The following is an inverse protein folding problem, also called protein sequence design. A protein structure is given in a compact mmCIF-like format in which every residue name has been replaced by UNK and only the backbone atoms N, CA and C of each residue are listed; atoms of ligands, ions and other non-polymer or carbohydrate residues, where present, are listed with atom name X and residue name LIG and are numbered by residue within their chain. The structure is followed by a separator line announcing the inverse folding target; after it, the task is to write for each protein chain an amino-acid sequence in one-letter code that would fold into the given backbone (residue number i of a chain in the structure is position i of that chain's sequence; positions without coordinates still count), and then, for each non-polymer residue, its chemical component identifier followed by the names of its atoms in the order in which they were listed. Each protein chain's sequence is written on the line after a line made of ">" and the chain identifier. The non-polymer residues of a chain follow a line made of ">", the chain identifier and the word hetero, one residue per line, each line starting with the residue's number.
data_IF_911233442313
#
_entry.id   IF_911233442313
#
_cell.length_a   1.000
_cell.length_b   1.000
_cell.length_c   1.000
_cell.angle_alpha   90.00
_cell.angle_beta   90.00
_cell.angle_gamma   90.00
#
_symmetry.space_group_name_H-M   'P 1'
#
loop_
_entity.id
_entity.type
_entity.pdbx_description
1 polymer ?
#
# COMPACT_ATOMS: atom_id res chain seq x y z
N UNK A 1 0.50 -2.47 -27.53
CA UNK A 1 2.01 -2.33 -27.08
C UNK A 1 1.90 -0.53 -27.36
N UNK A 2 1.47 -0.27 -25.61
CA UNK A 2 1.74 1.61 -25.19
C UNK A 2 3.22 1.65 -25.31
N UNK A 3 3.86 2.85 -25.71
CA UNK A 3 5.03 3.11 -25.13
C UNK A 3 4.88 3.53 -23.76
N UNK A 4 5.81 2.78 -23.17
CA UNK A 4 6.12 3.17 -21.96
C UNK A 4 6.51 4.82 -21.83
N UNK A 5 5.44 5.17 -20.93
CA UNK A 5 6.29 6.64 -20.50
C UNK A 5 7.26 6.31 -19.44
N UNK A 6 8.12 7.20 -19.42
CA UNK A 6 9.57 6.58 -18.49
C UNK A 6 8.96 6.66 -17.10
N UNK A 7 8.68 5.77 -16.30
CA UNK A 7 7.79 5.96 -15.20
C UNK A 7 9.06 6.56 -13.84
N UNK A 8 8.04 8.09 -13.82
CA UNK A 8 8.61 8.62 -13.22
C UNK A 8 9.13 8.60 -11.64
N UNK A 9 9.88 7.49 -11.08
CA UNK A 9 10.07 6.97 -9.89
C UNK A 9 10.49 8.13 -9.41
N UNK A 10 10.16 8.40 -7.72
CA UNK A 10 10.42 9.47 -6.90
C UNK A 10 10.77 8.46 -5.27
N UNK A 11 12.44 8.29 -5.37
CA UNK A 11 12.76 7.91 -4.09
C UNK A 11 12.29 8.31 -2.21
N UNK A 12 12.38 7.86 -1.76
CA UNK A 12 11.84 8.70 -0.53
C UNK A 12 12.14 7.46 0.58
N UNK A 13 13.25 7.65 1.67
CA UNK A 13 13.85 7.11 3.24
C UNK A 13 13.12 6.71 3.97
N UNK A 14 13.06 5.27 3.97
CA UNK A 14 12.83 4.85 5.38
C UNK A 14 13.78 4.20 6.59
N UNK A 15 12.78 3.24 7.47
CA UNK A 15 13.43 3.22 8.28
C UNK A 15 14.50 1.95 7.95
N UNK A 16 13.54 0.70 7.28
CA UNK A 16 14.30 -0.33 6.74
C UNK A 16 14.11 -0.80 5.49
N UNK A 17 13.82 0.19 4.52
CA UNK A 17 13.07 0.07 3.43
C UNK A 17 13.98 1.83 2.36
N UNK A 18 13.96 1.74 1.27
CA UNK A 18 13.76 2.26 0.45
C UNK A 18 12.68 2.30 0.14
N UNK A 19 11.59 3.55 -0.53
CA UNK A 19 10.42 3.25 -1.50
C UNK A 19 10.90 4.20 -2.51
N UNK A 20 10.21 3.71 -3.78
CA UNK A 20 9.99 4.20 -4.70
C UNK A 20 8.70 4.27 -5.39
N UNK A 21 8.36 5.34 -5.68
CA UNK A 21 7.13 5.52 -5.77
C UNK A 21 6.42 6.32 -7.22
N UNK A 22 5.71 6.24 -8.47
CA UNK A 22 5.18 6.27 -9.22
C UNK A 22 4.48 8.33 -8.99
N UNK A 23 5.43 9.16 -8.77
CA UNK A 23 5.17 10.43 -9.25
C UNK A 23 3.76 11.16 -10.34
N UNK A 24 3.77 10.57 -11.26
CA UNK A 24 2.60 10.55 -12.16
C UNK A 24 1.67 10.10 -11.23
N UNK A 25 1.05 8.79 -10.65
CA UNK A 25 0.11 8.47 -9.89
C UNK A 25 0.02 9.25 -8.60
N UNK A 26 1.01 9.16 -8.25
CA UNK A 26 0.55 9.70 -6.39
C UNK A 26 0.90 10.92 -6.27
N UNK A 27 1.59 12.23 -7.41
CA UNK A 27 2.00 13.04 -7.37
C UNK A 27 3.29 13.83 -7.01
N UNK A 28 3.94 14.60 -6.83
CA UNK A 28 5.41 14.88 -6.93
C UNK A 28 5.15 15.37 -4.95
N UNK A 29 5.90 14.81 -4.38
CA UNK A 29 5.83 15.16 -2.58
C UNK A 29 4.09 14.81 -1.96
N UNK A 30 3.72 14.04 -2.51
CA UNK A 30 2.80 13.44 -1.45
C UNK A 30 3.11 12.23 -1.10
N UNK A 31 4.24 12.05 -0.95
CA UNK A 31 4.68 10.76 -0.12
C UNK A 31 5.29 10.90 1.46
N UNK A 32 4.63 10.24 2.31
CA UNK A 32 4.82 10.43 3.84
C UNK A 32 5.64 8.98 4.29
N UNK A 33 6.52 8.99 5.23
CA UNK A 33 7.01 7.30 5.33
C UNK A 33 6.88 7.47 7.05
N UNK A 34 6.65 6.45 7.60
CA UNK A 34 6.95 6.50 8.82
C UNK A 34 7.14 4.83 9.42
N UNK A 35 8.80 4.51 9.60
CA UNK A 35 9.06 3.15 9.87
C UNK A 35 9.18 2.41 8.01
N UNK A 36 8.41 1.25 8.31
CA UNK A 36 8.54 0.58 7.23
C UNK A 36 6.97 0.90 6.57
N UNK A 37 6.12 1.71 6.65
CA UNK A 37 4.64 2.29 5.88
C UNK A 37 5.42 3.38 4.92
N UNK A 38 4.79 3.86 4.08
CA UNK A 38 4.69 4.66 3.21
C UNK A 38 2.96 5.26 3.13
N UNK A 39 2.70 6.67 3.02
CA UNK A 39 1.20 6.98 3.06
C UNK A 39 1.02 8.09 2.12
N UNK A 40 0.40 8.68 1.60
CA UNK A 40 0.19 9.18 0.77
C UNK A 40 -1.39 10.20 1.01
N UNK A 41 -1.25 11.47 0.87
CA UNK A 41 -2.11 12.61 0.78
C UNK A 41 -2.95 12.73 -0.44
N UNK A 42 -4.18 12.21 -0.52
CA UNK A 42 -5.15 12.43 -1.73
C UNK A 42 -6.15 13.15 -1.36
N UNK A 43 -6.02 14.01 -0.66
CA UNK A 43 -7.30 14.94 -0.51
C UNK A 43 -7.33 16.10 -1.58
N UNK A 44 -6.93 16.66 -2.36
CA UNK A 44 -6.55 17.35 -3.32
C UNK A 44 -6.79 17.16 -4.45
N UNK A 45 -6.34 15.33 -4.77
CA UNK A 45 -7.42 14.43 -5.73
C UNK A 45 -8.12 13.44 -6.29
N UNK A 46 -8.52 13.38 -4.96
CA UNK A 46 -9.33 12.29 -4.87
C UNK A 46 -11.13 12.49 -3.96
N UNK A 47 -11.58 13.69 -4.92
CA UNK A 47 -12.89 14.17 -4.44
C UNK A 47 -14.08 13.96 -5.48
N UNK A 48 -15.17 13.64 -5.19
CA UNK A 48 -16.25 13.15 -6.01
C UNK A 48 -17.62 13.50 -5.15
N UNK A 49 -18.59 14.43 -5.73
CA UNK A 49 -19.50 14.81 -5.60
C UNK A 49 -20.86 14.54 -6.66
N UNK A 50 -22.00 13.97 -6.14
CA UNK A 50 -23.42 14.00 -6.79
C UNK A 50 -24.32 14.79 -5.93
N UNK A 51 -24.97 15.65 -6.51
CA UNK A 51 -26.05 16.73 -6.56
C UNK A 51 -27.35 16.90 -7.14
N UNK A 52 -28.34 16.47 -6.24
CA UNK A 52 -29.66 16.47 -7.35
C UNK A 52 -30.85 17.31 -6.40
N UNK A 53 -31.13 18.00 -7.23
CA UNK A 53 -32.21 19.17 -6.99
C UNK A 53 -33.72 18.30 -6.70
N UNK A 54 -34.07 17.42 -7.63
CA UNK A 54 -35.40 17.05 -7.64
C UNK A 54 -35.61 16.28 -6.66
N UNK A 55 -36.63 15.85 -5.75
CA UNK A 55 -38.01 15.10 -5.30
C UNK A 55 -37.71 13.31 -5.59
N UNK A 56 -37.35 13.46 -6.69
CA UNK A 56 -37.36 11.72 -7.57
C UNK A 56 -36.01 11.40 -8.67
N UNK A 57 -35.84 10.88 -8.65
CA UNK A 57 -34.10 10.75 -9.65
C UNK A 57 -33.12 10.84 -8.73
N UNK A 58 -31.90 10.46 -8.83
CA UNK A 58 -30.52 10.65 -8.92
C UNK A 58 -29.55 10.85 -9.25
N UNK A 59 -28.31 11.57 -8.66
CA UNK A 59 -27.12 11.62 -9.59
C UNK A 59 -26.13 10.76 -8.63
N UNK A 60 -25.13 10.20 -9.84
CA UNK A 60 -24.01 9.27 -9.07
C UNK A 60 -22.55 9.65 -9.92
N UNK A 61 -21.85 9.73 -9.11
CA UNK A 61 -20.20 10.23 -9.45
C UNK A 61 -19.25 9.53 -9.22
N UNK A 62 -18.41 8.91 -10.08
CA UNK A 62 -17.68 7.86 -9.85
C UNK A 62 -16.01 8.17 -10.01
N UNK A 63 -15.05 8.45 -9.27
CA UNK A 63 -13.44 8.08 -10.22
C UNK A 63 -12.48 6.73 -9.76
N UNK A 64 -12.20 6.50 -11.14
CA UNK A 64 -11.24 5.18 -10.85
C UNK A 64 -9.75 5.74 -11.30
N UNK A 65 -9.16 5.51 -10.29
CA UNK A 65 -7.59 5.61 -11.05
C UNK A 65 -6.43 4.46 -10.42
N UNK A 66 -5.79 4.06 -11.88
CA UNK A 66 -5.14 3.07 -11.43
C UNK A 66 -3.73 2.97 -11.54
N UNK A 67 -2.52 3.00 -11.24
CA UNK A 67 -1.52 2.68 -10.92
C UNK A 67 -0.59 1.50 -11.36
N UNK A 68 0.95 1.59 -12.27
CA UNK A 68 0.90 0.00 -12.08
C UNK A 68 2.34 0.23 -11.49
N UNK A 69 2.95 -0.82 -10.29
CA UNK A 69 3.97 -0.43 -9.59
C UNK A 69 4.23 1.14 -9.04
N UNK A 70 3.22 1.03 -8.59
CA UNK A 70 2.76 2.50 -7.54
C UNK A 70 3.64 3.07 -6.93
N UNK A 71 3.92 1.89 -6.14
CA UNK A 71 5.04 1.58 -5.15
C UNK A 71 5.66 0.33 -5.64
N UNK A 72 7.17 0.86 -4.92
CA UNK A 72 7.83 -0.27 -4.57
C UNK A 72 9.19 -0.24 -3.43
N UNK A 73 9.13 -1.34 -2.86
CA UNK A 73 9.67 -1.44 -1.88
C UNK A 73 10.79 -1.95 -1.65
N UNK A 74 12.33 -1.57 -1.73
CA UNK A 74 13.57 -1.93 -1.52
C UNK A 74 14.36 -2.10 -0.58
N UNK A 75 14.57 -3.33 0.53
CA UNK A 75 15.62 -3.18 1.34
C UNK A 75 16.51 -2.76 1.28
N UNK A 76 17.15 -2.28 2.38
CA UNK A 76 18.28 -1.56 3.19
C UNK A 76 19.34 -2.75 3.32
N UNK A 77 20.34 -2.64 3.29
CA UNK A 77 21.47 -3.48 3.22
C UNK A 77 21.12 -3.99 4.67
N UNK A 78 21.56 -5.63 4.93
CA UNK A 78 21.12 -6.43 6.39
C UNK A 78 19.64 -6.80 6.64
N UNK A 79 18.93 -6.25 5.31
CA UNK A 79 17.17 -6.50 5.99
C UNK A 79 16.52 -7.53 4.31
N UNK A 80 15.46 -7.99 4.77
CA UNK A 80 14.72 -8.58 3.92
C UNK A 80 13.12 -8.09 3.87
N UNK A 81 12.12 -7.73 3.00
CA UNK A 81 11.10 -7.36 2.81
C UNK A 81 10.14 -8.95 2.40
N UNK A 82 9.27 -9.15 3.56
CA UNK A 82 8.29 -10.11 3.13
C UNK A 82 7.16 -9.75 2.18
N UNK A 83 6.49 -10.81 1.90
CA UNK A 83 5.14 -10.88 0.84
C UNK A 83 4.15 -10.65 1.73
N UNK A 84 4.29 -9.88 2.41
CA UNK A 84 2.64 -8.94 3.72
C UNK A 84 2.69 -7.83 3.38
N UNK A 85 1.68 -7.40 3.49
CA UNK A 85 1.53 -6.12 2.96
C UNK A 85 0.12 -5.41 3.92
N UNK A 86 0.08 -4.29 4.79
CA UNK A 86 -1.08 -3.85 5.20
C UNK A 86 -1.60 -2.71 4.16
N UNK A 87 -2.80 -2.61 3.99
CA UNK A 87 -2.94 -1.64 3.16
C UNK A 87 -4.55 -0.60 3.58
N UNK A 88 -4.25 0.52 3.83
CA UNK A 88 -5.40 1.13 4.75
C UNK A 88 -6.22 2.72 3.36
N UNK A 89 -7.02 3.06 3.54
CA UNK A 89 -7.37 4.26 3.21
C UNK A 89 -8.50 4.77 3.80
N UNK A 90 -8.63 5.96 4.02
CA UNK A 90 -9.18 6.96 5.02
C UNK A 90 -10.03 8.11 3.82
N UNK A 91 -11.34 7.93 3.91
CA UNK A 91 -12.20 9.04 3.33
C UNK A 91 -13.00 9.52 3.86
N UNK A 92 -12.95 10.82 3.89
CA UNK A 92 -14.11 11.46 5.04
C UNK A 92 -15.59 11.45 3.94
N UNK A 93 -16.76 12.02 4.14
CA UNK A 93 -17.63 12.09 3.19
C UNK A 93 -18.62 12.92 4.05
N UNK A 94 -19.43 13.99 3.25
CA UNK A 94 -20.26 14.81 4.15
C UNK A 94 -21.70 14.09 3.08
N UNK A 95 -23.00 14.54 3.80
CA UNK A 95 -24.31 14.52 3.34
C UNK A 95 -25.24 15.47 3.31
N UNK A 96 -25.95 15.96 2.63
CA UNK A 96 -26.80 17.25 2.57
C UNK A 96 -28.12 16.96 2.17
N UNK A 97 -29.21 17.78 2.72
CA UNK A 97 -30.17 17.72 2.16
C UNK A 97 -31.21 16.83 2.78
N UNK A 98 -32.58 16.20 2.04
CA UNK A 98 -33.60 15.71 2.16
C UNK A 98 -33.34 13.90 1.77
N UNK A 99 -32.92 14.01 0.78
CA UNK A 99 -32.72 12.41 0.18
C UNK A 99 -31.70 11.74 0.86
N UNK A 100 -31.33 10.15 0.10
CA UNK A 100 -30.37 9.54 0.78
C UNK A 100 -29.60 9.67 -0.26
N UNK A 101 -27.98 9.94 0.67
CA UNK A 101 -26.59 9.80 0.31
C UNK A 101 -26.04 8.62 0.24
N UNK A 102 -25.13 8.21 -0.66
CA UNK A 102 -24.00 7.41 -0.60
C UNK A 102 -22.64 7.47 -0.94
N UNK A 103 -21.48 7.35 -0.16
CA UNK A 103 -20.25 7.57 -0.36
C UNK A 103 -20.05 6.13 -0.19
N UNK A 104 -18.92 5.84 -1.31
CA UNK A 104 -18.08 4.51 -1.27
C UNK A 104 -16.78 4.83 -1.54
N UNK A 105 -16.11 4.17 -1.17
CA UNK A 105 -14.51 3.82 -1.39
C UNK A 105 -13.92 2.43 -1.35
N UNK A 106 -12.80 2.44 -2.04
CA UNK A 106 -12.41 1.21 -2.13
C UNK A 106 -10.73 1.76 -2.66
N UNK A 107 -10.15 0.19 -2.04
CA UNK A 107 -8.36 0.29 -2.70
C UNK A 107 -8.34 -1.12 -2.89
N UNK A 108 -7.52 -1.34 -4.08
CA UNK A 108 -7.75 -2.45 -5.26
C UNK A 108 -6.58 -2.33 -5.65
N UNK A 109 -6.01 -3.57 -5.67
CA UNK A 109 -3.90 -3.72 -5.88
C UNK A 109 -3.80 -5.44 -6.05
N UNK A 110 -2.59 -5.36 -6.24
CA UNK A 110 -1.74 -6.67 -6.31
C UNK A 110 -0.30 -5.97 -5.39
N UNK A 111 0.04 -7.23 -5.11
CA UNK A 111 1.27 -7.38 -4.26
C UNK A 111 2.28 -8.39 -5.52
N UNK A 112 4.07 -8.11 -6.08
CA UNK A 112 4.38 -8.52 -6.89
C UNK A 112 5.81 -8.56 -6.12
N UNK A 113 6.34 -9.71 -6.30
CA UNK A 113 7.96 -9.40 -5.98
C UNK A 113 9.03 -9.65 -7.02
N UNK A 114 9.83 -8.87 -7.17
CA UNK A 114 10.89 -8.87 -8.20
C UNK A 114 12.32 -8.26 -7.92
N UNK A 115 13.13 -7.61 -8.62
CA UNK A 115 13.58 -6.85 -8.66
C UNK A 115 13.79 -5.75 -9.32
N UNK A 116 13.77 -4.64 -8.21
CA UNK A 116 14.56 -3.42 -8.47
C UNK A 116 15.94 -3.21 -9.23
N UNK A 117 16.55 -2.93 -10.52
CA UNK A 117 17.29 -2.23 -10.82
C UNK A 117 17.47 -1.63 -12.05
N UNK A 118 18.45 -0.38 -12.62
CA UNK A 118 18.42 0.46 -13.15
C UNK A 118 17.46 1.61 -13.44
N UNK A 119 16.66 1.62 -11.99
CA UNK A 119 15.61 2.65 -12.18
C UNK A 119 13.87 1.77 -12.19
N UNK A 120 14.48 0.39 -12.87
CA UNK A 120 12.64 -0.50 -13.10
C UNK A 120 12.55 -1.61 -12.32
N UNK A 121 11.50 -1.73 -11.94
CA UNK A 121 11.17 -3.40 -11.38
C UNK A 121 10.56 -4.17 -12.61
N UNK A 122 11.21 -5.53 -12.02
CA UNK A 122 11.01 -6.95 -12.92
C UNK A 122 10.56 -7.82 -12.19
N UNK A 123 9.34 -8.38 -12.31
CA UNK A 123 8.58 -9.42 -11.78
C UNK A 123 8.37 -10.64 -12.51
N UNK A 124 8.55 -11.72 -12.30
CA UNK A 124 7.51 -13.25 -12.73
C UNK A 124 6.16 -13.19 -12.77
N UNK A 125 5.47 -12.26 -12.30
CA UNK A 125 4.05 -12.32 -11.66
C UNK A 125 3.67 -11.83 -10.24
N UNK A 126 2.52 -11.61 -10.57
CA UNK A 126 1.86 -10.91 -9.05
C UNK A 126 1.58 -12.11 -7.99
N UNK A 127 1.69 -12.13 -7.04
CA UNK A 127 2.05 -13.04 -5.67
C UNK A 127 0.92 -13.14 -4.76
N UNK A 128 0.09 -11.81 -4.85
CA UNK A 128 -1.45 -12.10 -4.29
C UNK A 128 -2.00 -10.81 -4.64
N UNK A 129 -3.53 -10.83 -4.58
CA UNK A 129 -4.55 -9.72 -5.04
C UNK A 129 -5.24 -9.12 -3.62
N UNK A 130 -5.53 -7.99 -3.63
CA UNK A 130 -5.87 -7.39 -2.06
C UNK A 130 -7.76 -6.21 -3.21
N UNK A 131 -8.53 -6.77 -2.29
CA UNK A 131 -9.62 -5.65 -2.47
C UNK A 131 -10.16 -5.19 -1.14
N UNK A 132 -10.29 -4.17 -0.83
CA UNK A 132 -11.39 -3.71 0.63
C UNK A 132 -12.03 -2.52 0.23
N UNK A 133 -13.70 -2.12 0.22
CA UNK A 133 -14.65 -1.51 0.00
C UNK A 133 -15.11 -1.18 1.08
N UNK A 134 -15.14 0.39 1.53
CA UNK A 134 -16.27 0.74 2.63
C UNK A 134 -17.64 1.80 2.01
N UNK A 135 -18.32 1.39 2.65
CA UNK A 135 -19.99 2.05 2.36
C UNK A 135 -20.36 2.76 3.75
N UNK A 136 -20.68 4.34 3.25
CA UNK A 136 -21.70 4.70 3.96
C UNK A 136 -23.00 5.24 3.51
N UNK A 137 -23.90 5.10 4.10
CA UNK A 137 -25.86 5.81 3.54
C UNK A 137 -25.85 6.77 4.29
N UNK A 138 -26.52 8.13 4.09
CA UNK A 138 -27.29 8.96 5.44
C UNK A 138 -28.70 8.17 5.46
N UNK A 139 -28.84 8.12 6.51
CA UNK A 139 -30.21 7.93 6.92
C UNK A 139 -31.25 9.31 6.89
N UNK A 140 -31.33 9.81 5.76
CA UNK A 140 -32.24 10.60 5.19
C UNK A 140 -31.85 11.87 6.07
N UNK A 141 -30.90 11.59 6.68
CA UNK A 141 -29.97 12.91 7.64
C UNK A 141 -28.64 13.47 7.13
N UNK A 142 -28.77 15.00 7.02
CA UNK A 142 -27.05 15.19 6.57
C UNK A 142 -26.41 14.66 7.84
N UNK A 143 -25.27 14.41 7.07
CA UNK A 143 -24.14 13.88 8.42
C UNK A 143 -22.89 14.05 7.42
N UNK A 144 -21.67 14.06 8.25
CA UNK A 144 -20.49 14.21 7.88
C UNK A 144 -19.90 13.36 8.64
N UNK A 145 -18.72 12.78 8.12
CA UNK A 145 -17.92 11.89 9.26
C UNK A 145 -16.66 11.52 8.58
N UNK A 146 -15.63 10.62 8.69
CA UNK A 146 -14.46 9.89 8.31
C UNK A 146 -14.82 8.30 8.59
N UNK A 147 -14.04 7.64 7.50
CA UNK A 147 -14.23 5.84 7.12
C UNK A 147 -12.89 5.63 6.90
N UNK A 148 -11.99 4.63 7.37
CA UNK A 148 -11.03 3.92 7.36
C UNK A 148 -11.57 2.62 6.66
N UNK A 149 -10.91 2.17 5.57
CA UNK A 149 -10.98 0.91 5.22
C UNK A 149 -9.29 0.62 5.14
N UNK A 150 -9.44 -1.37 5.58
CA UNK A 150 -8.37 -1.68 5.74
C UNK A 150 -7.93 -3.53 5.76
N UNK A 151 -6.78 -3.54 4.79
CA UNK A 151 -6.75 -5.26 4.42
C UNK A 151 -5.29 -5.75 4.79
N UNK A 152 -5.26 -6.89 5.26
CA UNK A 152 -3.48 -7.14 5.18
C UNK A 152 -3.92 -8.55 4.02
N UNK A 153 -2.65 -8.47 3.50
CA UNK A 153 -2.67 -9.67 2.41
C UNK A 153 -1.05 -9.97 1.87
N UNK A 154 -0.83 -11.38 1.74
CA UNK A 154 0.31 -11.57 1.72
C UNK A 154 0.82 -12.70 2.49
N UNK A 155 1.88 -13.25 2.52
CA UNK A 155 2.59 -14.21 3.64
C UNK A 155 3.70 -13.54 4.12
N UNK A 156 3.71 -13.55 5.61
CA UNK A 156 4.70 -12.86 6.33
C UNK A 156 6.32 -13.83 6.21
N UNK A 157 5.62 -15.03 6.00
CA UNK A 157 7.18 -15.67 5.87
C UNK A 157 8.13 -16.23 4.95
N UNK A 158 7.32 -14.93 3.52
CA UNK A 158 7.81 -15.33 2.20
C UNK A 158 9.19 -14.38 2.34
N UNK A 159 10.34 -13.77 1.87
CA UNK A 159 11.12 -12.79 2.04
C UNK A 159 11.71 -12.66 0.74
N UNK A 160 11.96 -11.30 0.54
CA UNK A 160 12.42 -10.79 -1.00
C UNK A 160 13.31 -9.45 -0.76
N UNK A 161 14.00 -9.50 -2.05
CA UNK A 161 14.71 -8.28 -2.45
C UNK A 161 14.11 -6.97 -2.78
N UNK A 162 12.67 -6.93 -3.34
CA UNK A 162 12.31 -6.05 -3.74
C UNK A 162 10.47 -6.62 -3.91
N UNK A 163 9.99 -5.56 -3.34
CA UNK A 163 8.18 -5.86 -3.46
C UNK A 163 7.12 -4.60 -4.11
N UNK A 164 6.78 -4.55 -4.89
CA UNK A 164 5.88 -3.42 -5.71
C UNK A 164 4.46 -4.00 -5.70
N UNK A 165 4.15 -2.81 -5.69
CA UNK A 165 2.31 -2.47 -5.24
C UNK A 165 2.08 -2.10 -6.94
N UNK A 166 1.04 -2.84 -7.68
CA UNK A 166 0.07 -2.22 -8.23
C UNK A 166 -1.66 -1.92 -7.29
N UNK A 167 -1.37 -0.27 -7.59
CA UNK A 167 -2.55 0.32 -7.18
C UNK A 167 -3.79 0.83 -7.74
N UNK A 168 -5.21 0.31 -7.31
CA UNK A 168 -6.28 1.03 -7.84
C UNK A 168 -7.01 1.44 -6.46
N UNK A 169 -7.90 2.80 -7.10
CA UNK A 169 -8.58 3.39 -6.18
C UNK A 169 -9.58 3.82 -6.89
N UNK A 170 -11.14 3.39 -6.32
CA UNK A 170 -12.08 3.81 -6.61
C UNK A 170 -12.93 4.48 -5.61
N UNK A 171 -13.83 5.57 -5.92
CA UNK A 171 -14.23 6.32 -5.03
C UNK A 171 -15.63 6.65 -5.56
N UNK A 172 -16.96 7.02 -4.78
CA UNK A 172 -18.40 7.24 -5.71
C UNK A 172 -19.37 8.04 -4.34
N UNK A 173 -19.77 8.92 -4.83
CA UNK A 173 -20.79 9.74 -4.52
C UNK A 173 -21.89 9.24 -5.10
N UNK A 174 -22.91 8.96 -4.36
CA UNK A 174 -24.18 8.88 -5.32
C UNK A 174 -25.36 9.55 -3.98
N UNK A 175 -26.18 10.24 -4.86
CA UNK A 175 -27.57 10.81 -4.30
C UNK A 175 -28.85 10.88 -4.89
N UNK A 176 -29.52 10.30 -3.87
CA UNK A 176 -31.31 10.18 -4.51
C UNK A 176 -32.18 11.05 -3.75
N UNK A 177 -33.12 11.64 -4.53
CA UNK A 177 -33.76 12.76 -3.90
C UNK A 177 -33.16 14.03 -3.49
N UNK A 178 -33.52 15.16 -3.13
CA UNK A 178 -32.71 16.26 -2.82
C UNK A 178 -31.51 16.71 -1.59
N UNK A 179 -30.79 16.68 -2.50
CA UNK A 179 -29.31 16.54 -1.71
C UNK A 179 -28.22 16.76 -2.50
N UNK A 180 -27.41 16.67 -1.40
CA UNK A 180 -25.77 16.71 -1.72
C UNK A 180 -25.16 15.54 -1.26
N UNK A 181 -24.47 14.55 -1.95
CA UNK A 181 -23.48 13.35 -1.50
C UNK A 181 -22.34 13.97 -1.72
N UNK A 182 -21.33 13.66 -0.80
CA UNK A 182 -19.78 14.03 -1.54
C UNK A 182 -18.60 12.75 -0.52
N UNK A 183 -17.62 12.36 -1.58
CA UNK A 183 -16.36 11.55 -0.72
C UNK A 183 -14.87 11.90 -1.06
N UNK A 184 -14.08 12.51 -0.42
CA UNK A 184 -12.91 12.29 -0.82
C UNK A 184 -12.03 11.36 -0.32
N UNK A 185 -10.85 10.65 -0.76
CA UNK A 185 -10.10 10.01 -0.39
C UNK A 185 -8.82 10.82 0.47
N UNK A 186 -8.86 10.94 1.24
CA UNK A 186 -7.97 12.00 2.09
C UNK A 186 -6.56 11.29 2.49
N UNK A 187 -6.19 10.17 2.60
CA UNK A 187 -5.15 9.34 2.80
C UNK A 187 -5.33 7.68 2.01
N UNK A 188 -3.80 7.42 1.23
CA UNK A 188 -4.07 6.10 1.68
C UNK A 188 -2.02 5.82 2.10
N UNK A 189 -2.37 4.49 2.74
CA UNK A 189 -0.86 3.49 3.56
C UNK A 189 -1.13 2.03 2.98
N UNK A 190 0.76 1.99 2.94
CA UNK A 190 1.15 0.95 2.75
C UNK A 190 1.98 0.72 3.74
N UNK A 191 1.69 -0.31 4.66
CA UNK A 191 2.60 -0.87 5.93
C UNK A 191 3.20 -2.45 4.86
N UNK A 192 4.79 -2.48 5.82
CA UNK A 192 5.47 -3.73 4.82
C UNK A 192 6.11 -4.32 6.04
N UNK A 193 6.00 -5.67 5.93
CA UNK A 193 6.68 -6.28 6.71
C UNK A 193 8.55 -6.45 6.41
N UNK A 194 9.23 -6.09 7.48
CA UNK A 194 10.19 -6.11 7.21
C UNK A 194 11.46 -7.13 8.51
N UNK A 195 12.29 -7.72 8.12
CA UNK A 195 13.11 -9.07 8.85
C UNK A 195 14.99 -8.94 9.21
N UNK A 196 15.60 -8.59 9.86
CA UNK A 196 16.90 -8.21 9.64
C UNK A 196 17.37 -9.71 9.20
N UNK A 197 18.29 -9.46 8.49
CA UNK A 197 19.17 -10.71 7.59
C UNK A 197 20.18 -10.69 8.10
N UNK A 198 20.59 -11.72 9.22
CA UNK A 198 22.19 -12.04 9.78
C UNK A 198 23.45 -11.65 8.66
N UNK A 199 24.60 -10.41 9.05
CA UNK A 199 25.59 -11.02 8.18
C UNK A 199 26.29 -11.68 8.06
N UNK A 200 26.73 -11.86 6.82
CA UNK A 200 27.36 -13.47 6.48
C UNK A 200 28.38 -13.62 7.32
N UNK A 201 28.96 -12.66 7.79
CA UNK A 201 30.42 -12.61 9.09
C UNK A 201 29.52 -13.25 10.05
N UNK A 202 28.19 -12.89 10.45
CA UNK A 202 27.72 -13.98 11.75
C UNK A 202 27.43 -14.93 11.58
N UNK A 203 27.48 -15.82 10.37
CA UNK A 203 27.49 -17.27 10.19
C UNK A 203 28.50 -17.63 9.48
N UNK A 204 29.63 -17.14 9.51
CA UNK A 204 31.15 -17.33 9.69
C UNK A 204 31.85 -17.52 10.81
N UNK A 205 31.32 -16.24 11.77
CA UNK A 205 31.92 -16.68 13.00
C UNK A 205 31.01 -17.42 14.16
N UNK A 206 29.62 -17.78 13.49
CA UNK A 206 29.22 -19.22 14.06
C UNK A 206 29.37 -20.52 13.96
N UNK A 207 29.99 -20.55 12.71
CA UNK A 207 30.67 -21.71 12.43
C UNK A 207 32.32 -21.89 12.28
N UNK A 208 32.90 -20.81 12.52
CA UNK A 208 33.99 -20.92 12.89
C UNK A 208 34.00 -21.46 14.79
N UNK A 209 33.12 -20.65 15.47
CA UNK A 209 32.63 -21.43 16.81
C UNK A 209 32.63 -22.52 16.74
N UNK A 210 31.16 -23.16 16.08
CA UNK A 210 31.30 -24.24 15.88
C UNK A 210 32.73 -25.62 15.61
N UNK A 211 33.38 -24.92 14.56
CA UNK A 211 34.37 -25.63 14.00
C UNK A 211 35.44 -25.70 15.29
N UNK A 212 35.87 -24.46 16.20
CA UNK A 212 36.53 -24.63 17.84
C UNK A 212 35.80 -25.57 18.71
N UNK A 213 34.99 -25.57 19.13
CA UNK A 213 34.08 -26.21 20.13
C UNK A 213 34.46 -28.09 19.22
N UNK A 214 33.58 -28.42 18.34
CA UNK A 214 33.94 -29.43 17.51
C UNK A 214 35.98 -30.30 17.83
N UNK A 215 36.88 -28.98 17.16
CA UNK A 215 38.54 -29.51 17.74
C UNK A 215 38.44 -29.10 19.00
N UNK A 216 38.04 -29.18 20.00
CA UNK A 216 38.47 -29.11 21.12
C UNK A 216 38.04 -30.68 22.05
N UNK A 217 36.45 -30.80 21.60
CA UNK A 217 36.31 -32.02 21.83
C UNK A 217 36.88 -33.16 20.99
N UNK A 218 37.91 -33.19 20.51
CA UNK A 218 38.02 -34.36 19.72
C UNK A 218 39.52 -34.35 20.46
N UNK A 219 40.42 -33.24 20.53
CA UNK A 219 41.23 -33.75 21.58
C UNK A 219 41.26 -34.40 22.71
N UNK A 220 40.29 -33.84 23.59
CA UNK A 220 39.44 -34.48 24.82
C UNK A 220 39.48 -36.18 24.28
N UNK A 221 38.63 -36.57 23.54
CA UNK A 221 38.65 -37.84 23.62
C UNK A 221 39.95 -38.99 22.53
N UNK A 222 41.27 -38.39 22.57
CA UNK A 222 41.94 -38.72 22.28
C UNK A 222 43.47 -38.71 23.49
N UNK A 223 42.82 -37.96 24.32
CA UNK A 223 43.61 -37.81 26.02
C UNK A 223 42.77 -38.87 27.08
N UNK A 224 41.94 -39.83 26.82
CA UNK A 224 41.72 -40.91 27.31
C UNK A 224 41.58 -42.31 27.03
#
# INVERSE_FOLDING_TARGET
>A
MSSAQAVNYVEIEGANLKFYYDADFWGLNSASVAGNSISFDTSERFHVSAENDAIFGGATNTRFDYGYWSVIAVPKSGYSVALQLSASATSSYAFTGTGTGTSSSSIIGSISSGVYAGGGFTSPGFNAVFYQEGLVNSDLTPGSGTKVISTTVGNPASYFTAVALDTGMNIGASQFGKGHAETTLTDVTYGFTVTAVPEPETYAMMIAGLGLVGFAARRRKHAA
#
